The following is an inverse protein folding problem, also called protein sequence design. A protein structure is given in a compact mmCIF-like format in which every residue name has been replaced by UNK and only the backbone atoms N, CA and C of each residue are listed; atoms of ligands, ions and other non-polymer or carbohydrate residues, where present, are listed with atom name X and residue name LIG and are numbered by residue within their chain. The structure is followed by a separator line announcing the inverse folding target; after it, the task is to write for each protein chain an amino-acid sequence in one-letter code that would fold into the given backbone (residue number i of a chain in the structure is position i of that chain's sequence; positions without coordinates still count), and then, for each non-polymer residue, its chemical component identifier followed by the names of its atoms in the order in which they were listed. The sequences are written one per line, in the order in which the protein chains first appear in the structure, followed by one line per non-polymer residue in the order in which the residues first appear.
data_IF_342859302152
#
_entry.id   IF_342859302152
#
_cell.length_a   1.000
_cell.length_b   1.000
_cell.length_c   1.000
_cell.angle_alpha   90.00
_cell.angle_beta   90.00
_cell.angle_gamma   90.00
#
_symmetry.space_group_name_H-M   'P 1'
#
loop_
_entity.id
_entity.type
_entity.pdbx_description
1 polymer ?
#
# COMPACT_ATOMS: atom_id res chain seq x y z
N UNK A 1 1.68 -4.93 -16.04
CA UNK A 1 1.69 -5.08 -14.84
C UNK A 1 1.84 -6.12 -14.71
N UNK A 2 0.75 -7.40 -13.94
CA UNK A 2 1.23 -8.71 -14.01
C UNK A 2 2.89 -9.49 -13.85
N UNK A 3 2.79 -9.02 -15.58
CA UNK A 3 4.59 -10.00 -15.70
C UNK A 3 4.98 -8.93 -15.20
N UNK A 4 5.50 -7.91 -14.99
CA UNK A 4 6.76 -6.51 -14.25
C UNK A 4 6.50 -7.50 -12.49
N UNK A 5 5.45 -7.81 -12.33
CA UNK A 5 5.09 -7.77 -10.43
C UNK A 5 6.29 -9.44 -10.39
N UNK A 6 5.81 -10.43 -11.38
CA UNK A 6 6.58 -11.81 -11.16
C UNK A 6 7.74 -11.36 -11.60
N UNK A 7 8.09 -10.93 -12.62
CA UNK A 7 9.15 -10.94 -12.77
C UNK A 7 10.40 -10.47 -11.67
N UNK A 8 9.91 -9.00 -11.10
CA UNK A 8 10.68 -8.61 -10.30
C UNK A 8 10.29 -9.27 -9.27
N UNK A 9 9.59 -10.27 -8.71
CA UNK A 9 9.18 -11.11 -7.49
C UNK A 9 8.93 -9.93 -6.66
N UNK A 10 7.92 -9.47 -6.53
CA UNK A 10 7.44 -7.64 -6.08
C UNK A 10 6.61 -8.55 -5.09
N UNK A 11 7.12 -8.31 -3.67
CA UNK A 11 6.17 -8.94 -2.51
C UNK A 11 5.18 -7.96 -2.14
N UNK A 12 5.46 -6.62 -2.62
CA UNK A 12 3.97 -5.44 -1.98
C UNK A 12 4.21 -4.90 -3.57
N UNK A 13 2.52 -4.70 -3.48
CA UNK A 13 2.06 -3.87 -4.38
C UNK A 13 0.85 -2.75 -3.87
N UNK A 14 1.50 -1.55 -3.39
CA UNK A 14 0.46 -0.26 -3.11
C UNK A 14 -0.43 0.12 -3.60
N UNK A 15 -1.58 0.47 -3.37
CA UNK A 15 -2.46 1.61 -3.93
C UNK A 15 -2.89 2.55 -2.87
N UNK A 16 -3.37 4.18 -3.57
CA UNK A 16 -3.98 5.11 -2.65
C UNK A 16 -5.45 4.62 -2.68
N UNK A 17 -5.97 5.16 -1.41
CA UNK A 17 -7.33 5.15 -1.27
C UNK A 17 -8.35 5.49 -2.50
N UNK A 18 -8.02 6.50 -2.88
CA UNK A 18 -8.48 6.94 -4.36
C UNK A 18 -8.39 5.69 -5.51
N UNK A 19 -7.74 4.64 -5.30
CA UNK A 19 -7.73 3.78 -6.29
C UNK A 19 -9.22 2.79 -6.36
N UNK A 20 -9.61 2.04 -6.86
CA UNK A 20 -10.68 1.23 -7.38
C UNK A 20 -10.07 0.41 -6.84
N UNK A 21 -10.52 -0.75 -5.67
CA UNK A 21 -10.12 -1.61 -5.23
C UNK A 21 -9.97 -3.40 -5.71
N UNK A 22 -10.93 -2.95 -6.42
CA UNK A 22 -11.20 -4.14 -7.88
C UNK A 22 -9.84 -4.17 -8.84
N UNK A 23 -9.56 -2.96 -9.17
CA UNK A 23 -8.47 -2.62 -10.09
C UNK A 23 -7.23 -3.15 -9.64
N UNK A 24 -6.78 -3.24 -8.03
CA UNK A 24 -5.42 -3.60 -7.61
C UNK A 24 -6.20 -4.84 -7.14
N UNK A 25 -6.91 -5.72 -7.26
CA UNK A 25 -6.72 -7.85 -7.28
C UNK A 25 -6.79 -7.76 -7.98
N UNK A 26 -7.20 -7.18 -9.69
CA UNK A 26 -7.14 -7.79 -10.81
C UNK A 26 -5.79 -7.57 -10.94
N UNK A 27 -5.02 -6.81 -10.58
CA UNK A 27 -3.20 -6.31 -10.76
C UNK A 27 -2.68 -7.72 -10.48
N UNK A 28 -2.61 -8.22 -9.01
CA UNK A 28 -2.63 -8.80 -7.95
C UNK A 28 -2.48 -10.21 -8.35
N UNK A 29 -3.76 -10.66 -9.02
CA UNK A 29 -4.68 -11.67 -9.09
C UNK A 29 -3.34 -12.97 -10.09
N UNK A 30 -3.09 -14.02 -9.02
CA UNK A 30 -2.07 -14.98 -9.51
C UNK A 30 -0.99 -14.72 -9.50
N UNK A 31 -0.33 -13.93 -8.56
CA UNK A 31 1.14 -13.56 -7.64
C UNK A 31 1.35 -13.53 -6.54
N UNK A 32 2.47 -13.93 -5.91
CA UNK A 32 2.44 -14.16 -4.63
C UNK A 32 2.63 -12.49 -4.02
N UNK A 33 2.32 -11.66 -4.35
CA UNK A 33 2.33 -9.83 -3.54
C UNK A 33 1.48 -10.44 -3.45
N UNK A 34 1.38 -9.54 -1.82
CA UNK A 34 0.51 -8.38 -0.90
C UNK A 34 0.28 -7.30 -1.56
N UNK A 35 -0.37 -6.55 -0.92
CA UNK A 35 -1.37 -5.57 -0.93
C UNK A 35 -1.15 -4.36 -0.08
N UNK A 36 -1.25 -3.55 -0.24
CA UNK A 36 -1.19 -2.27 0.78
C UNK A 36 -2.18 -1.24 0.36
N UNK A 37 -1.81 0.12 1.48
CA UNK A 37 -2.85 1.10 1.20
C UNK A 37 -1.36 2.12 1.64
N UNK A 38 -1.29 3.06 0.38
CA UNK A 38 -0.47 4.19 0.52
C UNK A 38 -1.55 5.43 0.41
N UNK A 39 -1.84 6.62 1.61
CA UNK A 39 -2.64 7.57 1.75
C UNK A 39 -1.68 9.12 1.92
N UNK A 40 -0.76 9.47 0.87
CA UNK A 40 0.14 10.41 0.69
C UNK A 40 -0.28 11.85 1.18
N UNK A 41 -1.48 12.14 0.64
CA UNK A 41 -2.64 13.10 1.08
C UNK A 41 -2.54 13.08 2.10
N UNK A 42 -2.97 12.44 2.97
CA UNK A 42 -3.68 11.93 4.16
C UNK A 42 -5.11 12.37 4.13
N UNK A 43 -5.98 11.79 3.26
CA UNK A 43 -7.09 12.22 2.96
C UNK A 43 -8.06 11.31 4.23
N UNK A 44 -7.71 10.22 4.40
CA UNK A 44 -8.31 9.89 5.89
C UNK A 44 -7.70 10.43 7.16
N UNK A 45 -6.85 11.68 7.21
CA UNK A 45 -6.39 12.09 8.31
C UNK A 45 -7.37 13.71 8.74
N UNK A 46 -7.82 13.50 9.92
CA UNK A 46 -8.70 14.90 10.67
C UNK A 46 -7.50 15.74 10.34
N UNK A 47 -7.74 17.05 9.65
CA UNK A 47 -7.20 18.51 10.07
C UNK A 47 -6.37 18.69 11.59
N UNK A 48 -5.42 19.29 11.71
CA UNK A 48 -4.71 19.31 12.56
C UNK A 48 -3.39 19.88 12.89
N UNK A 49 -3.00 20.32 14.47
CA UNK A 49 -1.60 20.36 14.24
C UNK A 49 -0.32 18.54 14.30
N UNK A 50 -1.14 17.92 14.26
CA UNK A 50 -0.81 16.18 14.81
C UNK A 50 -0.81 16.01 13.38
N UNK A 51 -1.39 16.05 12.00
CA UNK A 51 -1.76 15.27 10.86
C UNK A 51 -0.24 14.96 10.01
N UNK A 52 0.82 16.01 10.36
CA UNK A 52 2.29 15.26 9.82
C UNK A 52 2.37 14.17 10.15
N UNK A 53 2.96 14.13 11.88
CA UNK A 53 2.85 13.06 12.82
C UNK A 53 2.51 11.57 12.11
N UNK A 54 0.98 12.03 12.49
CA UNK A 54 0.29 10.51 11.64
C UNK A 54 0.44 10.50 10.28
N UNK A 55 0.41 11.00 9.26
CA UNK A 55 0.72 10.30 8.25
C UNK A 55 1.91 10.37 8.00
N UNK A 56 3.26 10.47 8.11
CA UNK A 56 4.67 9.87 8.41
C UNK A 56 4.43 8.53 9.24
N UNK A 57 3.68 8.34 10.51
CA UNK A 57 3.61 7.11 10.81
C UNK A 57 2.89 5.86 10.07
N UNK A 58 1.80 6.99 9.56
CA UNK A 58 0.41 5.41 9.00
C UNK A 58 1.25 5.33 7.85
N UNK A 59 2.09 5.75 7.24
CA UNK A 59 2.70 5.39 6.00
C UNK A 59 3.92 4.43 6.11
N UNK A 60 4.51 4.41 7.30
CA UNK A 60 5.73 3.20 7.95
C UNK A 60 5.35 2.48 8.04
N UNK A 61 3.62 2.42 9.02
CA UNK A 61 3.08 1.20 8.98
C UNK A 61 2.73 0.78 8.26
N UNK A 62 1.75 1.15 7.25
CA UNK A 62 1.54 0.58 6.16
C UNK A 62 2.89 -0.16 5.30
N UNK A 63 3.80 0.55 4.79
CA UNK A 63 4.59 -0.31 4.27
C UNK A 63 5.38 -1.05 5.17
N UNK A 64 5.65 -1.20 6.15
CA UNK A 64 6.13 -2.29 7.38
C UNK A 64 4.89 -3.71 7.31
N UNK A 65 3.81 -3.26 7.60
CA UNK A 65 3.01 -4.29 7.34
C UNK A 65 2.85 -5.44 6.44
N UNK A 66 3.16 -4.28 5.08
CA UNK A 66 3.59 -5.15 3.97
C UNK A 66 4.82 -5.56 3.31
N UNK A 67 5.90 -5.39 4.09
CA UNK A 67 6.61 -5.73 3.23
C UNK A 67 7.78 -6.56 4.49
N UNK A 68 7.81 -6.11 5.75
CA UNK A 68 7.76 -7.31 6.84
C UNK A 68 7.27 -8.78 6.34
N UNK A 69 8.57 -9.40 6.18
CA UNK A 69 8.21 -10.90 6.66
C UNK A 69 7.82 -11.27 7.85
N UNK A 70 6.60 -10.79 8.40
CA UNK A 70 6.15 -11.79 9.54
C UNK A 70 5.97 -12.99 8.82
N UNK A 71 6.43 -14.14 9.51
CA UNK A 71 6.33 -15.68 9.21
C UNK A 71 5.01 -15.79 10.08
#
# INVERSE_FOLDING_TARGET
MKTKIKELNAICVFSEPQFKPKLVSTVVEGTKAKTGVLDPLGAAIQNGPKLYFILIRDMANSLNKCLSNKA
#
